data_IF_129762485651
#
_entry.id   IF_129762485651
#
_cell.length_a   1.000
_cell.length_b   1.000
_cell.length_c   1.000
_cell.angle_alpha   90.00
_cell.angle_beta   90.00
_cell.angle_gamma   90.00
#
_symmetry.space_group_name_H-M   'P 1'
#
loop_
_entity.id
_entity.type
_entity.pdbx_description
1 polymer ?
#
# COMPACT_ATOMS: atom_id res chain seq x y z
N UNK A 1 18.56 -99.20 19.42
CA UNK A 1 17.51 -98.38 19.98
C UNK A 1 17.73 -96.54 19.91
N UNK A 2 16.94 -96.53 18.73
CA UNK A 2 17.27 -94.99 18.67
C UNK A 2 16.10 -94.16 18.45
N UNK A 3 15.92 -93.22 19.17
CA UNK A 3 14.71 -91.94 19.67
C UNK A 3 15.49 -91.09 18.68
N UNK A 4 14.63 -91.07 17.66
CA UNK A 4 14.99 -89.74 16.69
C UNK A 4 13.42 -88.65 17.21
N UNK A 5 14.25 -87.68 17.69
CA UNK A 5 13.57 -86.60 17.91
C UNK A 5 13.33 -85.54 17.11
N UNK A 6 12.25 -85.44 16.76
CA UNK A 6 11.19 -85.10 15.09
C UNK A 6 11.58 -83.39 16.16
N UNK A 7 12.37 -82.18 15.37
CA UNK A 7 11.81 -80.91 15.79
C UNK A 7 11.19 -80.23 14.46
N UNK A 8 9.89 -79.60 15.49
CA UNK A 8 8.83 -78.89 14.50
C UNK A 8 9.17 -77.30 14.44
N UNK A 9 9.81 -76.75 13.12
CA UNK A 9 9.87 -75.59 13.11
C UNK A 9 8.57 -74.83 12.81
N UNK A 10 7.99 -73.80 13.89
CA UNK A 10 6.97 -73.04 13.56
C UNK A 10 7.46 -71.53 12.91
N UNK A 11 7.94 -71.64 11.73
CA UNK A 11 7.57 -70.47 11.53
C UNK A 11 6.35 -69.40 11.22
N UNK A 12 6.53 -68.31 12.50
CA UNK A 12 5.88 -67.23 12.58
C UNK A 12 6.25 -66.41 11.21
N UNK A 13 5.04 -66.10 10.80
CA UNK A 13 5.06 -64.70 9.65
C UNK A 13 4.48 -63.87 10.21
N UNK A 14 5.38 -62.79 10.97
CA UNK A 14 4.80 -61.25 11.55
C UNK A 14 4.44 -60.90 9.64
N UNK A 15 3.04 -60.40 9.65
CA UNK A 15 2.36 -59.41 9.01
C UNK A 15 2.69 -57.95 9.38
N UNK A 16 3.69 -57.06 9.19
CA UNK A 16 3.64 -56.10 8.97
C UNK A 16 2.89 -55.08 7.83
N UNK A 17 1.99 -54.54 8.78
CA UNK A 17 1.05 -53.57 8.28
C UNK A 17 1.09 -52.29 8.24
N UNK A 18 2.50 -51.95 7.04
CA UNK A 18 2.47 -50.45 6.89
C UNK A 18 1.60 -49.24 7.05
N UNK A 19 0.65 -48.63 8.38
CA UNK A 19 0.25 -47.68 7.64
C UNK A 19 0.90 -46.32 7.04
N UNK A 20 0.04 -46.21 5.93
CA UNK A 20 0.61 -44.68 5.28
C UNK A 20 -0.22 -43.85 5.66
N UNK A 21 0.95 -42.89 6.67
CA UNK A 21 0.14 -41.61 7.21
C UNK A 21 0.22 -40.40 5.88
N UNK A 22 -0.53 -40.36 5.40
CA UNK A 22 -0.87 -39.82 4.62
C UNK A 22 -0.97 -38.16 5.45
N UNK A 23 0.28 -37.44 5.56
CA UNK A 23 0.26 -36.00 6.13
C UNK A 23 -0.54 -35.07 5.30
N UNK A 24 -1.52 -34.48 5.27
CA UNK A 24 -2.55 -34.09 4.95
C UNK A 24 -1.69 -32.17 5.04
N UNK A 25 -1.57 -32.28 3.62
CA UNK A 25 -1.45 -30.67 3.46
C UNK A 25 -2.49 -30.01 4.04
N UNK A 26 -1.44 -28.90 5.01
CA UNK A 26 -2.55 -27.66 5.56
C UNK A 26 -3.06 -26.94 4.43
N UNK A 27 -4.18 -26.61 4.29
CA UNK A 27 -5.15 -26.02 3.55
C UNK A 27 -4.47 -24.32 3.73
N UNK A 28 -3.63 -24.21 1.82
CA UNK A 28 -3.49 -22.73 1.84
C UNK A 28 -4.80 -21.63 2.22
N UNK A 29 -4.74 -21.21 3.30
CA UNK A 29 -5.37 -20.13 3.98
C UNK A 29 -5.60 -18.73 2.81
N UNK A 30 -6.86 -18.79 1.82
CA UNK A 30 -6.75 -17.95 0.65
C UNK A 30 -6.59 -16.15 1.48
N UNK A 31 -5.21 -15.61 1.42
CA UNK A 31 -4.97 -14.21 1.75
C UNK A 31 -6.82 -13.66 1.44
N UNK A 32 -6.63 -12.68 2.16
CA UNK A 32 -7.92 -11.73 1.74
C UNK A 32 -7.29 -10.37 0.97
N UNK A 33 -7.56 -10.01 -0.35
CA UNK A 33 -7.28 -9.38 -0.80
C UNK A 33 -8.49 -8.35 -1.29
N UNK A 34 -8.36 -7.15 -1.33
CA UNK A 34 -9.38 -6.39 -1.98
C UNK A 34 -8.62 -5.24 -2.79
N UNK A 35 -9.89 -5.27 -3.57
CA UNK A 35 -9.01 -4.36 -4.96
C UNK A 35 -9.97 -2.65 -4.70
N UNK A 36 -9.79 -1.66 -4.95
CA UNK A 36 -10.42 -0.41 -5.41
C UNK A 36 -9.83 0.23 -6.40
N UNK A 37 -10.86 1.21 -7.25
CA UNK A 37 -10.53 1.70 -8.42
C UNK A 37 -10.74 3.25 -8.46
N UNK A 38 -10.48 3.95 -8.16
CA UNK A 38 -10.80 5.46 -8.39
C UNK A 38 -10.40 6.44 -9.39
N UNK A 39 -11.33 7.60 -9.52
CA UNK A 39 -10.70 8.20 -10.30
C UNK A 39 -9.74 9.32 -9.94
N UNK A 40 -8.92 9.68 -10.27
CA UNK A 40 -8.12 11.64 -10.06
C UNK A 40 -9.43 12.81 -10.04
N UNK A 41 -9.44 13.38 -9.08
CA UNK A 41 -9.86 14.06 -8.93
C UNK A 41 -8.98 15.97 -8.36
N UNK A 42 -9.31 16.92 -9.35
CA UNK A 42 -8.46 18.08 -8.67
C UNK A 42 -8.73 18.42 -7.43
N UNK A 43 -7.90 18.71 -7.03
CA UNK A 43 -7.23 18.88 -5.45
C UNK A 43 -8.41 20.18 -5.00
N UNK A 44 -9.33 19.93 -4.29
CA UNK A 44 -9.66 21.75 -3.35
C UNK A 44 -10.63 22.02 -4.58
N UNK A 45 -11.11 21.30 -5.71
CA UNK A 45 -11.93 21.44 -6.85
C UNK A 45 -13.09 20.47 -6.83
N UNK A 46 -12.97 19.03 -6.41
CA UNK A 46 -13.30 17.48 -6.17
C UNK A 46 -13.50 17.52 -8.25
N UNK A 47 -13.51 18.28 -9.25
CA UNK A 47 -13.81 17.75 -10.55
C UNK A 47 -13.16 16.90 -10.69
N UNK A 48 -13.84 15.44 -11.37
CA UNK A 48 -12.70 14.15 -12.02
C UNK A 48 -11.95 14.68 -13.20
N UNK A 49 -10.90 14.06 -13.21
CA UNK A 49 -9.93 13.82 -14.51
C UNK A 49 -10.06 12.89 -15.56
N UNK A 50 -11.22 12.81 -15.69
CA UNK A 50 -11.56 11.48 -16.92
C UNK A 50 -9.73 11.17 -18.00
N UNK A 51 -10.05 9.71 -17.69
CA UNK A 51 -8.39 8.58 -18.07
C UNK A 51 -7.71 8.24 -17.16
N UNK A 52 -7.67 9.18 -16.05
CA UNK A 52 -7.22 9.05 -15.18
C UNK A 52 -7.57 8.13 -14.24
N UNK A 53 -6.37 7.00 -13.23
CA UNK A 53 -6.99 6.54 -12.52
C UNK A 53 -5.67 5.90 -10.94
N UNK A 54 -6.56 5.55 -10.26
CA UNK A 54 -5.83 4.73 -9.36
C UNK A 54 -6.45 3.92 -8.82
N UNK A 55 -5.64 2.53 -8.61
CA UNK A 55 -5.74 1.19 -8.15
C UNK A 55 -5.22 1.03 -7.21
N UNK A 56 -5.69 0.54 -6.11
CA UNK A 56 -5.58 0.39 -4.39
C UNK A 56 -5.95 -1.22 -4.40
N UNK A 57 -4.97 -1.92 -4.22
CA UNK A 57 -4.91 -3.26 -3.48
C UNK A 57 -4.88 -3.54 -2.09
N UNK A 58 -5.48 -4.14 -1.23
CA UNK A 58 -5.49 -3.79 0.52
C UNK A 58 -5.27 -5.47 0.93
N UNK A 59 -4.40 -5.77 1.53
CA UNK A 59 -4.08 -7.18 2.04
C UNK A 59 -3.91 -7.02 3.36
N UNK A 60 -3.74 -7.99 4.35
CA UNK A 60 -3.68 -7.80 5.89
C UNK A 60 -2.45 -7.01 5.93
N UNK A 61 -0.94 -7.57 5.40
CA UNK A 61 0.20 -6.64 4.92
C UNK A 61 -0.11 -5.05 5.17
N UNK A 62 -0.29 -4.92 4.19
CA UNK A 62 -0.52 -3.46 3.86
C UNK A 62 -1.00 -2.94 2.57
N UNK A 63 -1.33 -1.93 1.74
CA UNK A 63 -1.58 -1.41 0.66
C UNK A 63 -0.72 -1.21 -0.45
N UNK A 64 -1.01 -1.72 -1.51
CA UNK A 64 -0.51 -1.14 -2.79
C UNK A 64 -0.71 0.16 -3.23
N UNK A 65 -0.63 0.51 -4.18
CA UNK A 65 -1.08 1.39 -5.18
C UNK A 65 -0.85 1.34 -6.62
N UNK A 66 -1.40 1.54 -7.62
CA UNK A 66 -0.79 2.49 -8.64
C UNK A 66 -1.52 3.00 -9.55
N UNK A 67 -0.82 4.24 -9.94
CA UNK A 67 -1.75 5.96 -10.40
C UNK A 67 -0.94 5.82 -11.81
N UNK A 68 -2.26 6.52 -12.50
CA UNK A 68 -2.01 7.05 -13.67
C UNK A 68 -2.72 7.97 -13.92
N UNK A 69 -2.04 8.85 -14.39
CA UNK A 69 -2.20 10.82 -14.81
C UNK A 69 -1.57 11.38 -15.80
N UNK A 70 -2.58 12.48 -16.00
CA UNK A 70 -1.77 13.55 -16.92
C UNK A 70 -2.80 14.46 -16.51
N UNK A 71 -1.79 15.88 -17.37
CA UNK A 71 -2.22 17.42 -17.32
C UNK A 71 -1.65 17.92 -16.30
N UNK A 72 -0.26 17.26 -16.21
CA UNK A 72 0.55 17.54 -15.68
C UNK A 72 1.52 18.44 -16.62
N UNK A 73 2.65 19.54 -15.62
CA UNK A 73 3.36 20.29 -16.70
C UNK A 73 4.75 19.82 -17.07
N UNK A 74 4.82 19.54 -18.15
CA UNK A 74 5.99 18.59 -19.09
C UNK A 74 7.67 19.11 -17.98
N UNK A 75 8.42 18.11 -17.65
CA UNK A 75 9.86 18.61 -16.69
C UNK A 75 9.23 18.67 -15.28
N UNK A 76 8.22 19.03 -14.80
CA UNK A 76 8.49 19.43 -13.61
C UNK A 76 8.36 17.95 -12.36
N UNK A 77 8.39 18.00 -11.46
CA UNK A 77 8.46 17.11 -10.77
C UNK A 77 6.79 17.42 -9.57
N UNK A 78 6.95 15.75 -9.42
CA UNK A 78 5.62 15.30 -8.80
C UNK A 78 6.00 13.99 -7.74
N UNK A 79 5.32 14.56 -6.47
CA UNK A 79 5.00 13.25 -5.45
C UNK A 79 3.59 12.84 -5.27
N UNK A 80 3.45 11.52 -5.45
CA UNK A 80 2.35 10.62 -4.63
C UNK A 80 2.60 10.32 -3.36
N UNK A 81 1.39 10.87 -2.59
CA UNK A 81 1.24 10.50 -0.95
C UNK A 81 0.27 10.14 -0.35
N UNK A 82 1.03 8.90 0.16
CA UNK A 82 -0.37 8.27 1.32
C UNK A 82 -1.04 9.12 2.41
N UNK A 83 -2.13 8.79 1.95
CA UNK A 83 -2.78 9.95 3.15
C UNK A 83 -3.43 9.06 3.87
N UNK A 84 -3.40 7.89 5.06
CA UNK A 84 -4.23 7.28 5.79
C UNK A 84 -5.12 7.87 7.19
N UNK A 85 -6.43 7.51 6.70
CA UNK A 85 -7.13 8.14 8.43
C UNK A 85 -7.79 6.70 8.43
N UNK A 86 -7.16 6.34 9.34
CA UNK A 86 -7.04 5.19 10.30
C UNK A 86 -8.64 4.55 10.88
N UNK A 87 -8.94 5.74 11.85
CA UNK A 87 -10.54 5.55 12.00
C UNK A 87 -11.41 6.23 11.28
N UNK A 88 -11.70 6.50 10.10
CA UNK A 88 -12.75 7.26 9.36
C UNK A 88 -13.98 7.40 9.77
N UNK A 89 -14.26 6.98 10.45
CA UNK A 89 -15.51 7.33 11.60
C UNK A 89 -15.84 8.30 12.38
N UNK A 90 -14.51 8.66 12.81
CA UNK A 90 -14.34 9.78 13.50
C UNK A 90 -14.10 11.67 12.67
N UNK A 91 -14.22 11.15 11.65
CA UNK A 91 -13.94 12.46 9.98
C UNK A 91 -14.99 13.10 10.50
N UNK A 92 -14.98 14.59 10.27
CA UNK A 92 -16.08 15.44 10.41
C UNK A 92 -16.68 16.08 8.90
N UNK A 93 -17.57 15.44 8.72
CA UNK A 93 -18.04 15.82 7.31
C UNK A 93 -17.65 15.04 6.42
N UNK A 94 -16.65 13.74 6.10
CA UNK A 94 -15.80 13.30 5.41
C UNK A 94 -14.24 13.61 5.71
N UNK A 95 -13.05 12.82 5.68
CA UNK A 95 -11.41 12.70 5.94
C UNK A 95 -11.15 13.88 4.97
N UNK A 96 -10.35 14.73 5.87
CA UNK A 96 -9.79 15.55 4.63
C UNK A 96 -8.72 16.42 5.61
N UNK A 97 -7.92 17.67 4.94
CA UNK A 97 -7.01 17.87 5.93
C UNK A 97 -6.98 18.61 7.21
N UNK A 98 -8.18 18.94 7.73
CA UNK A 98 -8.44 19.60 9.05
C UNK A 98 -8.48 17.96 10.14
N UNK A 99 -8.57 16.74 9.56
CA UNK A 99 -8.94 15.74 10.51
C UNK A 99 -7.37 14.96 10.72
N UNK A 100 -6.34 15.79 10.61
CA UNK A 100 -4.95 15.48 11.06
C UNK A 100 -4.97 16.15 12.44
N UNK A 101 -5.37 17.02 12.81
CA UNK A 101 -5.59 17.64 14.45
C UNK A 101 -6.27 16.85 15.19
N UNK A 102 -7.49 16.08 14.70
CA UNK A 102 -7.89 15.28 15.09
C UNK A 102 -7.20 14.03 15.93
N UNK A 103 -6.84 13.85 16.85
CA UNK A 103 -6.22 12.47 17.56
C UNK A 103 -6.97 10.79 17.02
N UNK A 104 -8.13 10.91 17.18
CA UNK A 104 -9.22 10.29 17.06
C UNK A 104 -8.87 9.54 15.93
N UNK A 105 -9.16 10.69 15.16
CA UNK A 105 -9.15 9.71 13.18
C UNK A 105 -7.54 8.99 12.95
N UNK A 106 -6.35 9.27 13.93
CA UNK A 106 -5.35 8.88 13.69
C UNK A 106 -4.83 8.93 12.02
N UNK A 107 -4.95 10.23 11.54
CA UNK A 107 -4.41 10.53 10.10
C UNK A 107 -2.92 10.45 10.31
N UNK A 108 -2.77 10.04 8.97
CA UNK A 108 -1.14 10.50 8.56
C UNK A 108 -0.59 10.59 7.34
N UNK A 109 0.40 11.24 6.99
CA UNK A 109 0.83 11.50 5.45
C UNK A 109 2.11 10.98 5.46
N UNK A 110 2.00 10.01 4.20
CA UNK A 110 3.82 9.64 3.90
C UNK A 110 3.69 9.24 2.51
N UNK A 111 5.17 9.89 2.53
CA UNK A 111 5.75 9.84 0.77
C UNK A 111 5.38 8.39 0.20
N UNK A 112 5.35 8.01 -1.09
CA UNK A 112 4.96 6.79 -1.65
C UNK A 112 5.94 6.81 -2.62
N UNK A 113 5.93 7.67 -3.77
CA UNK A 113 6.91 7.85 -4.74
C UNK A 113 6.96 9.10 -5.02
N UNK A 114 8.22 9.54 -6.46
CA UNK A 114 8.42 10.59 -7.06
C UNK A 114 8.31 10.23 -8.46
N UNK A 115 8.28 11.66 -9.78
CA UNK A 115 8.34 11.40 -10.65
C UNK A 115 8.61 12.59 -11.07
N UNK A 116 9.19 12.44 -12.60
CA UNK A 116 9.61 13.96 -13.47
C UNK A 116 8.47 13.48 -14.41
N UNK A 117 7.34 14.24 -14.41
CA UNK A 117 6.21 14.43 -15.85
C UNK A 117 7.35 14.18 -17.76
N UNK A 118 6.24 13.48 -17.95
CA UNK A 118 7.23 13.40 -19.68
C UNK A 118 6.74 14.48 -20.10
N UNK A 119 7.14 14.09 -21.14
CA UNK A 119 7.15 15.13 -22.29
C UNK A 119 5.48 15.35 -22.86
N UNK A 120 5.23 14.47 -22.61
CA UNK A 120 3.43 14.54 -22.54
C UNK A 120 2.58 14.75 -21.60
N UNK A 121 3.08 15.38 -20.76
CA UNK A 121 2.50 15.96 -19.46
C UNK A 121 1.47 14.54 -19.11
N UNK A 122 2.25 13.50 -18.52
CA UNK A 122 1.63 12.26 -17.81
C UNK A 122 2.64 11.60 -16.80
N UNK A 123 2.34 10.97 -15.92
CA UNK A 123 3.05 10.42 -14.52
C UNK A 123 2.64 9.10 -14.25
N UNK A 124 3.40 8.26 -14.02
CA UNK A 124 2.69 6.85 -13.42
C UNK A 124 3.32 6.99 -11.86
N UNK A 125 3.06 6.29 -10.77
CA UNK A 125 3.57 6.58 -9.34
C UNK A 125 3.04 4.77 -9.28
N UNK A 126 3.60 4.54 -8.25
CA UNK A 126 3.71 3.00 -7.72
C UNK A 126 4.21 3.06 -6.24
N UNK A 127 3.55 2.00 -5.16
CA UNK A 127 4.24 2.38 -3.92
C UNK A 127 3.55 1.52 -3.36
N UNK A 128 4.22 0.48 -2.29
CA UNK A 128 3.53 -0.42 -1.50
C UNK A 128 4.09 0.46 0.22
N UNK A 129 2.55 0.36 1.20
CA UNK A 129 3.30 0.54 2.50
C UNK A 129 2.41 -0.55 3.31
N UNK A 130 3.57 -0.93 4.01
CA UNK A 130 3.75 -2.00 5.03
C UNK A 130 2.56 -1.64 6.42
N UNK A 131 1.06 -1.94 6.88
CA UNK A 131 1.19 -1.85 8.29
C UNK A 131 2.22 -1.52 9.30
N UNK A 132 1.96 -0.14 10.20
CA UNK A 132 3.09 0.30 11.00
C UNK A 132 4.65 0.82 10.44
N UNK A 133 4.45 1.39 8.85
CA UNK A 133 5.09 1.38 8.32
C UNK A 133 5.32 2.86 8.10
N UNK A 134 6.34 3.68 8.65
CA UNK A 134 6.16 5.19 8.72
C UNK A 134 7.34 5.84 7.85
N UNK A 135 8.22 4.68 7.03
CA UNK A 135 9.15 5.22 5.96
C UNK A 135 8.33 6.19 5.33
N UNK A 136 9.35 7.85 5.24
CA UNK A 136 9.01 8.76 4.37
C UNK A 136 8.03 10.06 5.20
N UNK A 137 7.82 9.05 6.52
CA UNK A 137 6.88 10.21 7.92
C UNK A 137 8.08 11.78 7.70
N UNK A 138 7.23 12.73 7.55
CA UNK A 138 7.82 14.05 7.96
C UNK A 138 7.32 14.74 9.33
N UNK A 139 7.91 15.55 9.64
CA UNK A 139 7.35 16.27 11.05
C UNK A 139 6.20 16.79 11.06
N UNK A 140 5.50 16.61 11.87
CA UNK A 140 3.53 17.83 11.68
C UNK A 140 2.88 16.34 10.73
N UNK A 141 2.95 15.60 10.09
CA UNK A 141 1.95 14.48 9.16
C UNK A 141 1.52 13.56 9.81
N UNK A 142 1.58 13.56 11.20
CA UNK A 142 0.76 12.24 12.18
C UNK A 142 1.91 11.39 12.66
N UNK A 143 1.65 10.09 13.52
CA UNK A 143 2.62 9.33 14.49
C UNK A 143 2.11 8.09 14.33
N UNK A 144 0.85 7.69 13.76
CA UNK A 144 0.73 6.39 13.60
C UNK A 144 0.85 5.65 11.97
N UNK A 145 1.56 4.40 11.69
CA UNK A 145 1.01 4.40 10.32
C UNK A 145 -0.28 4.04 9.85
N UNK A 146 -0.01 2.82 8.92
CA UNK A 146 -1.68 2.09 8.77
C UNK A 146 -1.56 1.11 9.71
N UNK A 147 -2.90 1.62 10.05
CA UNK A 147 -3.42 0.64 10.82
C UNK A 147 -4.18 -1.16 10.90
N UNK A 148 -5.27 -1.19 9.90
CA UNK A 148 -6.20 -1.39 9.64
C UNK A 148 -6.76 -1.39 7.96
N UNK A 149 -5.53 -2.54 7.47
CA UNK A 149 -5.84 -1.80 5.55
C UNK A 149 -7.00 -2.05 5.02
N UNK A 150 -8.05 -2.56 5.77
CA UNK A 150 -9.18 -2.76 5.29
C UNK A 150 -10.12 -1.78 5.84
N UNK A 151 -9.90 -1.38 6.70
CA UNK A 151 -10.93 0.15 7.67
C UNK A 151 -10.36 1.27 7.45
N UNK A 152 -9.40 1.27 6.81
CA UNK A 152 -8.71 3.00 6.71
C UNK A 152 -9.36 3.56 5.19
N UNK A 153 -9.88 4.67 5.67
CA UNK A 153 -9.91 5.37 4.54
C UNK A 153 -8.74 6.11 3.93
N UNK A 154 -8.32 6.10 2.87
CA UNK A 154 -6.96 5.89 1.93
C UNK A 154 -6.99 7.19 0.87
N UNK A 155 -6.08 8.12 1.03
CA UNK A 155 -6.46 9.34 0.00
C UNK A 155 -4.59 9.02 -0.70
N UNK A 156 -4.89 9.27 -2.00
CA UNK A 156 -3.47 9.34 -3.00
C UNK A 156 -3.43 10.54 -3.18
N UNK A 157 -2.57 11.29 -2.64
CA UNK A 157 -2.34 12.73 -2.96
C UNK A 157 -1.07 13.10 -4.40
N UNK A 158 -1.61 13.61 -5.25
CA UNK A 158 -0.23 13.82 -5.94
C UNK A 158 -0.18 15.60 -5.95
N UNK A 159 0.80 16.14 -5.62
CA UNK A 159 1.99 17.25 -5.48
C UNK A 159 2.62 17.95 -6.28
N UNK A 160 2.63 19.13 -6.92
CA UNK A 160 3.62 19.60 -7.56
C UNK A 160 5.03 20.27 -6.49
N UNK A 161 6.15 19.98 -7.45
CA UNK A 161 7.39 20.96 -6.64
C UNK A 161 7.66 21.78 -7.77
N UNK A 162 6.85 21.80 -8.70
CA UNK A 162 7.52 23.21 -9.92
C UNK A 162 8.63 22.46 -10.81
N UNK A 163 9.29 23.26 -11.64
CA UNK A 163 10.39 22.77 -12.39
C UNK A 163 11.58 21.98 -11.61
N UNK A 164 12.12 20.96 -12.19
CA UNK A 164 13.35 20.57 -11.40
C UNK A 164 14.59 21.14 -11.38
N UNK A 165 14.67 21.42 -10.15
CA UNK A 165 16.00 22.24 -9.86
C UNK A 165 16.85 20.87 -9.64
N UNK A 166 18.42 20.86 -10.53
CA UNK A 166 19.03 19.88 -10.07
C UNK A 166 19.81 19.55 -8.80
N UNK A 167 19.65 20.48 -7.88
CA UNK A 167 20.75 20.69 -7.06
C UNK A 167 19.98 20.04 -5.85
N UNK A 168 18.50 20.48 -6.04
CA UNK A 168 17.18 20.34 -5.12
C UNK A 168 16.56 18.74 -5.52
N UNK A 169 16.53 18.17 -6.42
CA UNK A 169 16.18 16.91 -7.50
C UNK A 169 15.67 15.89 -6.28
N UNK A 170 16.59 15.68 -5.53
CA UNK A 170 16.34 14.30 -4.92
C UNK A 170 15.30 14.70 -3.39
N UNK A 171 15.26 16.11 -3.28
CA UNK A 171 14.32 16.74 -2.09
C UNK A 171 13.00 16.90 -2.65
N UNK A 172 12.92 17.16 -4.16
CA UNK A 172 11.93 17.06 -4.86
C UNK A 172 10.63 15.77 -5.49
N UNK A 173 11.68 14.39 -4.91
CA UNK A 173 11.26 13.22 -5.49
C UNK A 173 10.83 12.68 -3.97
N UNK A 174 11.24 13.49 -2.72
CA UNK A 174 10.84 12.66 -2.03
C UNK A 174 10.55 13.01 -0.43
N UNK A 175 10.24 14.40 -0.57
CA UNK A 175 9.94 15.31 0.78
C UNK A 175 8.92 16.49 0.37
N UNK A 176 7.73 16.44 1.35
CA UNK A 176 6.74 17.19 0.91
C UNK A 176 6.85 18.76 0.27
N UNK A 177 7.68 19.37 1.15
CA UNK A 177 8.08 20.75 0.61
C UNK A 177 9.32 20.78 -0.17
N UNK A 178 10.03 19.15 -0.32
CA UNK A 178 11.15 19.74 -1.11
C UNK A 178 10.86 20.93 -2.74
N UNK A 179 12.23 21.23 -2.56
CA UNK A 179 12.16 22.58 -3.74
C UNK A 179 11.68 23.54 -3.13
N UNK A 180 10.74 23.22 -2.59
CA UNK A 180 9.71 24.97 -2.07
C UNK A 180 10.32 25.43 -0.80
N UNK A 181 10.70 27.07 -1.10
CA UNK A 181 11.36 27.67 -2.42
C UNK A 181 12.20 27.27 -2.88
N UNK A 182 12.86 27.09 -4.34
CA UNK A 182 12.36 28.97 -4.45
C UNK A 182 10.51 28.29 -5.86
N UNK A 183 10.77 27.09 -5.74
CA UNK A 183 9.57 26.81 -6.58
C UNK A 183 7.96 26.85 -5.48
N UNK A 184 6.68 27.10 -5.92
CA UNK A 184 5.58 27.10 -5.12
C UNK A 184 5.14 25.74 -5.25
N UNK A 185 5.14 24.80 -4.05
CA UNK A 185 4.56 23.46 -4.06
C UNK A 185 3.39 23.76 -3.69
N UNK A 186 2.27 22.47 -4.65
CA UNK A 186 0.46 22.58 -4.38
C UNK A 186 0.18 21.03 -4.59
N UNK A 187 -0.69 20.80 -3.63
CA UNK A 187 -1.54 19.42 -4.12
C UNK A 187 -2.49 20.06 -5.13
N UNK A 188 -2.15 18.89 -6.02
CA UNK A 188 -3.12 19.12 -7.29
C UNK A 188 -4.34 17.94 -7.49
N UNK A 189 -4.02 16.92 -7.56
CA UNK A 189 -4.97 15.62 -7.79
C UNK A 189 -5.10 14.89 -6.36
N UNK A 190 -6.03 14.40 -6.31
CA UNK A 190 -6.34 13.08 -5.40
C UNK A 190 -7.49 11.64 -5.65
N UNK A 191 -7.28 11.01 -5.58
CA UNK A 191 -7.51 9.88 -5.21
C UNK A 191 -8.41 9.44 -4.23
N UNK A 192 -9.85 8.89 -3.48
CA UNK A 192 -10.10 9.04 -2.36
C UNK A 192 -10.95 7.17 -2.33
N UNK A 193 -9.95 6.45 -1.77
CA UNK A 193 -10.23 4.97 -1.18
C UNK A 193 -10.88 4.50 -0.10
N UNK A 194 -12.32 4.54 0.04
CA UNK A 194 -13.11 4.04 1.12
C UNK A 194 -12.80 2.89 1.63
N UNK A 195 -12.99 2.75 2.86
CA UNK A 195 -12.94 1.14 3.67
C UNK A 195 -13.61 0.01 2.86
#
# INVERSE_FOLDING_TARGET
>A
MDHARRCKLFAVLTLLTGALIVQGVPPVQARSVRTSIQPLRIFGVGSVLLGTGSILVRTKEGVGMTLHTFGLVPGNVYTAWWIFFNNPKACTGGCGGDDFDNPDVQAVALWGSGQIAGADGTADFGAFRAVGDLTGLEPGNGTVGLVKPFKAEIHIVVRSHGPAIPALLSQQLSKFDGGCPPNTCMNLQAAMHQP
#
